data_IF_303144914230
#
_entry.id   IF_303144914230
#
_cell.length_a   1.000
_cell.length_b   1.000
_cell.length_c   1.000
_cell.angle_alpha   90.00
_cell.angle_beta   90.00
_cell.angle_gamma   90.00
#
_symmetry.space_group_name_H-M   'P 1'
#
loop_
_entity.id
_entity.type
_entity.pdbx_description
1 polymer ?
#
# COMPACT_ATOMS: atom_id res chain seq x y z
N UNK A 1 52.01 -8.25 -95.31
CA UNK A 1 51.55 -8.01 -93.90
C UNK A 1 50.71 -9.01 -93.64
N UNK A 2 51.29 -9.44 -92.44
CA UNK A 2 50.96 -11.07 -91.77
C UNK A 2 49.44 -10.56 -91.63
N UNK A 3 48.78 -11.09 -91.38
CA UNK A 3 47.24 -11.09 -90.66
C UNK A 3 47.33 -12.64 -90.14
N UNK A 4 47.14 -13.03 -88.86
CA UNK A 4 47.20 -14.12 -87.83
C UNK A 4 45.85 -14.65 -88.16
N UNK A 5 45.58 -16.09 -88.15
CA UNK A 5 44.27 -16.82 -88.66
C UNK A 5 43.44 -16.35 -87.18
N UNK A 6 41.94 -16.14 -87.20
CA UNK A 6 41.19 -16.28 -86.18
C UNK A 6 41.45 -16.94 -84.84
N UNK A 7 41.46 -16.95 -83.68
CA UNK A 7 41.44 -17.87 -83.29
C UNK A 7 40.01 -18.41 -82.64
N UNK A 8 39.97 -19.91 -82.55
CA UNK A 8 38.70 -20.63 -82.08
C UNK A 8 38.17 -20.66 -80.85
N UNK A 9 37.06 -19.87 -80.59
CA UNK A 9 36.90 -19.39 -79.28
C UNK A 9 36.27 -21.39 -79.44
N UNK A 10 36.79 -22.12 -77.99
CA UNK A 10 36.23 -23.57 -77.54
C UNK A 10 35.13 -22.60 -76.76
N UNK A 11 34.10 -22.86 -77.44
CA UNK A 11 32.79 -23.72 -76.12
C UNK A 11 32.75 -23.98 -75.41
N UNK A 12 32.86 -23.41 -74.11
CA UNK A 12 32.88 -24.11 -72.18
C UNK A 12 31.64 -25.08 -72.39
N UNK A 13 31.71 -25.94 -72.04
CA UNK A 13 30.50 -27.05 -71.72
C UNK A 13 29.58 -26.14 -71.00
N UNK A 14 28.56 -25.97 -71.31
CA UNK A 14 27.29 -25.66 -70.13
C UNK A 14 27.95 -26.12 -69.22
N UNK A 15 27.91 -25.46 -68.01
CA UNK A 15 27.87 -24.94 -66.41
C UNK A 15 26.08 -25.44 -66.34
N UNK A 16 25.70 -26.33 -66.59
CA UNK A 16 24.21 -26.89 -65.66
C UNK A 16 24.46 -26.55 -64.37
N UNK A 17 23.33 -25.51 -63.92
CA UNK A 17 23.35 -25.15 -62.79
C UNK A 17 23.36 -26.51 -61.65
N UNK A 18 24.22 -26.81 -61.06
CA UNK A 18 23.95 -27.74 -59.57
C UNK A 18 23.63 -27.02 -58.73
N UNK A 19 22.57 -26.55 -58.32
CA UNK A 19 22.27 -26.07 -57.27
C UNK A 19 22.99 -27.48 -56.06
N UNK A 20 23.68 -27.30 -54.91
CA UNK A 20 24.21 -27.92 -54.06
C UNK A 20 23.27 -29.11 -53.41
N UNK A 21 23.36 -30.39 -53.97
CA UNK A 21 22.53 -31.49 -53.82
C UNK A 21 22.05 -30.94 -51.97
N UNK A 22 21.08 -30.29 -51.68
CA UNK A 22 20.65 -30.38 -50.39
C UNK A 22 20.59 -31.73 -49.76
N UNK A 23 21.43 -32.09 -49.18
CA UNK A 23 21.75 -33.24 -48.35
C UNK A 23 20.43 -34.26 -48.01
N UNK A 24 20.45 -35.15 -48.67
CA UNK A 24 19.65 -35.88 -48.11
C UNK A 24 19.38 -37.08 -46.98
N UNK A 25 20.48 -36.64 -46.41
CA UNK A 25 20.49 -36.87 -44.97
C UNK A 25 18.89 -36.86 -44.38
N UNK A 26 18.52 -38.16 -44.31
CA UNK A 26 17.51 -37.66 -43.33
C UNK A 26 17.53 -37.22 -41.86
N UNK A 27 17.30 -35.80 -41.46
CA UNK A 27 17.32 -35.55 -39.90
C UNK A 27 17.39 -36.75 -39.35
N UNK A 28 18.48 -37.77 -38.81
CA UNK A 28 18.34 -38.46 -37.77
C UNK A 28 17.74 -38.38 -36.67
N UNK A 29 16.85 -38.93 -36.60
CA UNK A 29 16.15 -38.64 -35.53
C UNK A 29 16.86 -37.99 -33.94
N UNK A 30 17.28 -36.51 -33.30
CA UNK A 30 18.01 -36.23 -32.82
C UNK A 30 17.30 -37.55 -31.48
N UNK A 31 18.52 -37.82 -30.59
CA UNK A 31 17.82 -38.53 -29.29
C UNK A 31 17.27 -37.55 -28.42
N UNK A 32 16.31 -37.48 -28.37
CA UNK A 32 15.26 -36.80 -27.10
C UNK A 32 15.58 -37.26 -25.92
N UNK A 33 16.36 -36.94 -24.98
CA UNK A 33 15.67 -37.78 -23.49
C UNK A 33 14.65 -38.25 -23.22
N UNK A 34 13.53 -37.01 -23.73
CA UNK A 34 12.23 -37.36 -22.71
C UNK A 34 11.08 -38.32 -23.72
N UNK A 35 11.85 -38.91 -25.08
CA UNK A 35 11.47 -39.95 -25.64
C UNK A 35 12.50 -40.80 -26.19
N UNK A 36 13.21 -41.10 -25.39
CA UNK A 36 14.53 -42.38 -25.60
C UNK A 36 14.09 -43.82 -25.04
N UNK A 37 14.79 -44.54 -26.25
CA UNK A 37 13.81 -46.45 -25.71
C UNK A 37 14.64 -46.47 -24.80
N UNK A 38 15.24 -46.06 -24.04
CA UNK A 38 16.29 -46.63 -23.01
C UNK A 38 15.75 -45.63 -21.70
N UNK A 39 14.76 -46.92 -21.14
CA UNK A 39 13.76 -46.81 -19.94
C UNK A 39 14.73 -45.89 -18.79
N UNK A 40 15.98 -46.20 -18.84
CA UNK A 40 17.02 -45.56 -17.90
C UNK A 40 17.11 -43.61 -18.04
N UNK A 41 17.46 -43.48 -19.23
CA UNK A 41 17.43 -42.08 -19.49
C UNK A 41 16.58 -41.59 -19.75
N UNK A 42 14.82 -41.88 -20.09
CA UNK A 42 13.94 -41.41 -19.89
C UNK A 42 13.47 -41.29 -18.36
N UNK A 43 13.76 -42.21 -17.35
CA UNK A 43 13.47 -41.89 -15.63
C UNK A 43 14.07 -40.62 -15.33
N UNK A 44 15.80 -40.55 -15.86
CA UNK A 44 16.89 -39.30 -15.29
C UNK A 44 15.87 -38.03 -15.70
N UNK A 45 15.14 -38.08 -17.44
CA UNK A 45 15.20 -36.50 -17.72
C UNK A 45 14.10 -36.38 -17.48
N UNK A 46 12.58 -37.18 -16.99
CA UNK A 46 11.52 -36.82 -16.03
C UNK A 46 11.59 -36.57 -14.71
N UNK A 47 12.56 -37.34 -14.59
CA UNK A 47 13.26 -36.94 -12.29
C UNK A 47 14.10 -35.65 -12.52
N UNK A 48 14.67 -35.11 -13.49
CA UNK A 48 15.73 -33.82 -13.42
C UNK A 48 14.20 -32.88 -13.32
N UNK A 49 13.36 -33.06 -14.57
CA UNK A 49 12.66 -31.83 -14.96
C UNK A 49 11.64 -31.95 -13.48
N UNK A 50 11.08 -32.98 -13.07
CA UNK A 50 10.50 -33.16 -11.45
C UNK A 50 11.21 -32.44 -10.90
N UNK A 51 12.61 -32.85 -10.41
CA UNK A 51 13.53 -31.34 -9.63
C UNK A 51 13.07 -30.11 -10.01
N UNK A 52 12.88 -29.96 -10.71
CA UNK A 52 13.53 -28.43 -11.60
C UNK A 52 11.66 -27.88 -11.29
N UNK A 53 11.10 -28.28 -11.88
CA UNK A 53 10.03 -27.87 -11.46
C UNK A 53 9.36 -27.55 -9.80
N UNK A 54 9.68 -28.89 -8.84
CA UNK A 54 9.72 -28.86 -7.30
C UNK A 54 10.74 -27.59 -6.67
N UNK A 55 11.51 -27.35 -7.30
CA UNK A 55 12.68 -26.16 -6.80
C UNK A 55 11.76 -24.63 -7.42
N UNK A 56 11.18 -24.91 -8.47
CA UNK A 56 10.68 -23.39 -8.68
C UNK A 56 9.67 -23.16 -8.00
N UNK A 57 8.62 -24.38 -7.65
CA UNK A 57 7.37 -24.31 -6.76
C UNK A 57 7.86 -24.25 -5.27
N UNK A 58 8.51 -24.69 -5.00
CA UNK A 58 9.37 -24.72 -3.38
C UNK A 58 9.94 -22.94 -3.20
N UNK A 59 10.52 -22.56 -4.12
CA UNK A 59 10.70 -20.83 -4.38
C UNK A 59 9.89 -20.03 -4.48
N UNK A 60 8.67 -20.26 -5.16
CA UNK A 60 7.44 -19.69 -5.32
C UNK A 60 6.51 -19.59 -4.01
N UNK A 61 6.35 -20.88 -3.01
CA UNK A 61 5.54 -21.08 -1.67
C UNK A 61 6.05 -20.44 -0.78
N UNK A 62 7.67 -20.54 -1.31
CA UNK A 62 8.57 -19.98 0.01
C UNK A 62 8.38 -18.53 -0.14
N UNK A 63 8.31 -18.09 -1.12
CA UNK A 63 8.18 -16.47 -1.08
C UNK A 63 6.52 -15.73 -0.70
N UNK A 64 5.73 -16.95 -0.98
CA UNK A 64 4.10 -16.65 -0.29
C UNK A 64 4.45 -16.56 0.74
N UNK A 65 4.73 -17.82 1.85
CA UNK A 65 5.14 -17.73 3.10
C UNK A 65 5.69 -16.48 3.85
N UNK A 66 6.25 -16.14 3.12
CA UNK A 66 7.32 -14.61 3.88
C UNK A 66 6.37 -13.31 3.62
N UNK A 67 5.60 -13.58 2.68
CA UNK A 67 4.75 -12.10 2.37
C UNK A 67 3.58 -12.56 3.55
N UNK A 68 2.64 -13.43 3.99
CA UNK A 68 1.57 -13.79 4.77
C UNK A 68 2.24 -13.64 6.25
N UNK A 69 3.65 -14.24 6.67
CA UNK A 69 4.30 -14.05 7.80
C UNK A 69 4.44 -12.22 7.80
N UNK A 70 4.65 -11.80 6.98
CA UNK A 70 4.90 -10.11 7.24
C UNK A 70 3.95 -9.47 7.60
N UNK A 71 2.58 -10.14 7.03
CA UNK A 71 0.92 -9.20 7.00
C UNK A 71 0.55 -9.94 8.57
N UNK A 72 0.75 -11.47 8.91
CA UNK A 72 0.49 -11.89 10.19
C UNK A 72 1.71 -10.66 11.55
N UNK A 73 2.69 -10.59 11.21
CA UNK A 73 3.73 -9.67 11.67
C UNK A 73 2.97 -8.08 11.92
N UNK A 74 2.41 -7.27 10.87
CA UNK A 74 2.27 -6.35 10.70
C UNK A 74 0.44 -6.38 11.33
N UNK A 75 -0.21 -6.87 11.50
CA UNK A 75 -1.56 -7.38 11.95
C UNK A 75 -0.93 -7.25 13.57
N UNK A 76 -0.88 -8.23 14.31
CA UNK A 76 -0.23 -8.38 15.34
C UNK A 76 0.46 -6.63 15.98
N UNK A 77 0.99 -6.09 15.13
CA UNK A 77 1.84 -4.97 15.88
C UNK A 77 0.07 -4.10 15.75
N UNK A 78 -0.53 -4.04 14.67
CA UNK A 78 -1.38 -3.37 14.78
C UNK A 78 -2.62 -3.43 16.32
N UNK A 79 -2.59 -5.03 16.75
CA UNK A 79 -3.23 -5.16 17.82
C UNK A 79 -2.44 -4.65 19.12
N UNK A 80 -1.53 -4.88 19.28
CA UNK A 80 -0.83 -4.07 19.80
C UNK A 80 -0.48 -2.89 20.65
N UNK A 81 -1.03 -2.35 19.22
CA UNK A 81 -1.30 -0.56 19.41
C UNK A 81 -3.13 -0.46 19.55
N UNK A 82 -4.06 -1.30 19.35
CA UNK A 82 -5.06 -1.53 19.78
C UNK A 82 -5.23 -1.94 21.37
N UNK A 83 -4.39 -2.67 21.94
CA UNK A 83 -4.38 -3.02 23.54
C UNK A 83 -3.99 -1.83 24.21
N UNK A 84 -2.62 -0.93 23.54
CA UNK A 84 -2.28 0.15 24.23
C UNK A 84 -3.51 1.21 24.33
N UNK A 85 -4.18 1.25 22.74
CA UNK A 85 -5.64 2.64 23.11
C UNK A 85 -6.88 1.61 24.06
N UNK A 86 -7.01 0.87 24.48
CA UNK A 86 -8.13 0.35 25.37
C UNK A 86 -7.15 0.57 26.87
N UNK A 87 -6.24 0.58 27.08
CA UNK A 87 -5.66 1.16 28.69
C UNK A 87 -6.26 2.51 28.84
N UNK A 88 -6.41 2.52 30.57
CA UNK A 88 -7.24 3.41 30.99
C UNK A 88 -6.98 4.95 30.58
N UNK A 89 -5.44 5.45 30.12
CA UNK A 89 -5.06 6.69 30.43
C UNK A 89 -5.21 7.18 28.79
N UNK A 90 -5.68 6.16 28.56
CA UNK A 90 -5.88 6.69 26.19
C UNK A 90 -7.42 6.81 26.65
N UNK A 91 -8.35 5.51 26.86
CA UNK A 91 -9.66 6.04 27.22
C UNK A 91 -10.33 7.27 27.91
N UNK A 92 -9.58 7.36 29.20
CA UNK A 92 -9.89 8.61 29.74
C UNK A 92 -9.40 9.51 29.15
N UNK A 93 -8.55 9.79 28.14
CA UNK A 93 -8.06 11.11 27.20
C UNK A 93 -9.41 11.34 26.57
N UNK A 94 -9.44 10.30 25.82
CA UNK A 94 -10.80 10.31 24.67
C UNK A 94 -12.02 10.72 25.23
N UNK A 95 -12.65 10.28 26.22
CA UNK A 95 -13.98 9.94 27.02
C UNK A 95 -13.58 12.21 27.27
N UNK A 96 -12.45 12.53 27.83
CA UNK A 96 -12.48 14.10 28.16
C UNK A 96 -12.64 14.63 27.20
N UNK A 97 -11.93 14.19 25.40
CA UNK A 97 -12.27 14.67 24.21
C UNK A 97 -13.85 14.84 23.79
N UNK A 98 -14.39 13.40 23.68
CA UNK A 98 -15.52 13.51 23.54
C UNK A 98 -16.42 14.73 24.67
N UNK A 99 -16.47 14.13 25.88
CA UNK A 99 -17.57 15.00 26.60
C UNK A 99 -17.16 16.47 26.15
N UNK A 100 -16.17 17.17 26.23
CA UNK A 100 -15.67 18.57 25.93
C UNK A 100 -16.99 18.64 24.48
N UNK A 101 -16.17 17.83 23.21
CA UNK A 101 -16.93 18.43 22.31
C UNK A 101 -18.70 18.44 22.28
N UNK A 102 -18.91 17.33 22.41
CA UNK A 102 -20.79 16.57 23.21
C UNK A 102 -21.27 17.58 23.84
N UNK A 103 -20.82 18.60 24.83
CA UNK A 103 -20.84 19.58 25.57
C UNK A 103 -20.82 21.01 24.60
N UNK A 104 -19.90 21.03 23.71
CA UNK A 104 -20.03 22.15 22.86
C UNK A 104 -20.87 22.43 21.77
N UNK A 105 -21.14 20.62 21.18
CA UNK A 105 -22.34 20.68 20.37
C UNK A 105 -23.50 20.65 20.67
N UNK A 106 -23.45 20.00 21.73
CA UNK A 106 -25.09 20.37 22.21
C UNK A 106 -25.61 22.22 22.41
N UNK A 107 -24.56 22.64 23.04
CA UNK A 107 -24.83 24.34 23.10
C UNK A 107 -24.97 25.28 22.01
N UNK A 108 -24.10 24.37 21.03
CA UNK A 108 -24.34 25.51 18.97
C UNK A 108 -25.02 24.38 18.13
N UNK A 109 -26.04 23.27 18.93
CA UNK A 109 -26.39 22.28 17.91
C UNK A 109 -27.39 23.20 17.11
N UNK A 110 -28.04 24.89 17.31
CA UNK A 110 -29.13 25.43 16.66
C UNK A 110 -28.12 26.01 15.51
N UNK A 111 -27.14 25.88 15.64
CA UNK A 111 -25.84 26.76 14.36
C UNK A 111 -26.21 26.00 13.03
N UNK A 112 -26.04 24.64 13.61
CA UNK A 112 -26.77 24.23 12.37
C UNK A 112 -27.78 24.28 11.49
N UNK A 113 -28.34 24.41 10.33
CA UNK A 113 -29.15 24.44 9.62
C UNK A 113 -29.98 22.91 9.83
N UNK A 114 -31.61 22.90 9.70
CA UNK A 114 -31.76 21.80 9.50
C UNK A 114 -31.43 20.44 8.23
N UNK A 115 -30.78 20.94 7.27
CA UNK A 115 -30.31 20.05 6.10
C UNK A 115 -28.89 21.00 5.96
N UNK A 116 -27.69 20.80 6.76
CA UNK A 116 -26.64 21.65 6.39
C UNK A 116 -25.91 20.76 5.59
N UNK A 117 -25.21 21.35 4.70
CA UNK A 117 -24.01 20.66 3.69
C UNK A 117 -22.61 20.46 4.30
N UNK A 118 -22.28 19.12 3.56
CA UNK A 118 -20.68 18.75 3.82
C UNK A 118 -19.58 19.72 4.42
N UNK A 119 -19.95 20.99 3.51
CA UNK A 119 -18.69 22.12 3.82
C UNK A 119 -19.39 23.16 4.91
N UNK A 120 -20.48 23.27 4.89
CA UNK A 120 -20.85 23.44 6.52
C UNK A 120 -20.57 23.10 7.72
N UNK A 121 -20.87 21.80 7.60
CA UNK A 121 -20.72 20.36 8.96
C UNK A 121 -19.33 20.65 9.39
N UNK A 122 -18.30 20.77 7.55
CA UNK A 122 -16.50 20.58 7.75
C UNK A 122 -16.18 22.06 8.89
N UNK A 123 -17.21 23.17 8.53
CA UNK A 123 -16.50 24.42 9.18
C UNK A 123 -17.42 24.53 10.40
N UNK A 124 -18.58 23.98 10.69
CA UNK A 124 -18.90 24.14 12.03
C UNK A 124 -17.76 22.94 13.14
N UNK A 125 -17.68 21.88 12.73
CA UNK A 125 -16.56 20.95 13.01
C UNK A 125 -15.48 21.66 13.56
N UNK A 126 -14.98 22.64 12.63
CA UNK A 126 -13.22 22.92 13.06
C UNK A 126 -13.31 24.33 13.61
N UNK A 127 -14.83 25.03 13.83
CA UNK A 127 -14.80 25.84 14.94
C UNK A 127 -15.18 25.48 16.47
N UNK A 128 -16.02 24.72 17.00
CA UNK A 128 -15.75 23.58 17.73
C UNK A 128 -14.81 22.87 18.32
N UNK A 129 -13.97 22.72 17.23
CA UNK A 129 -12.41 22.12 17.80
C UNK A 129 -11.51 23.30 18.00
N UNK A 130 -11.88 24.38 17.29
CA UNK A 130 -11.38 25.83 17.84
C UNK A 130 -11.53 26.17 19.63
N UNK A 131 -12.96 26.22 19.16
CA UNK A 131 -13.81 26.32 21.05
C UNK A 131 -12.82 25.06 21.86
N UNK A 132 -13.42 24.25 21.85
CA UNK A 132 -12.69 23.18 22.45
C UNK A 132 -11.48 23.78 23.05
N UNK A 133 -10.22 24.24 22.45
CA UNK A 133 -9.25 24.62 23.08
C UNK A 133 -9.23 25.90 23.42
N UNK A 134 -9.83 26.78 23.82
CA UNK A 134 -10.29 27.58 24.69
C UNK A 134 -10.63 27.09 26.61
N UNK A 135 -10.60 28.60 26.77
CA UNK A 135 -10.83 27.86 28.90
C UNK A 135 -12.19 28.15 29.03
N UNK A 136 -13.47 28.40 28.25
CA UNK A 136 -14.70 28.66 28.43
C UNK A 136 -15.22 27.14 27.68
N UNK A 137 -14.27 26.72 26.91
CA UNK A 137 -14.78 24.87 25.74
C UNK A 137 -15.56 24.23 26.62
N UNK A 138 -15.63 24.11 28.38
CA UNK A 138 -16.07 23.20 29.12
C UNK A 138 -15.72 23.34 30.43
N UNK A 139 -16.42 22.46 31.61
CA UNK A 139 -16.37 22.41 32.84
C UNK A 139 -14.69 22.12 32.90
N UNK A 140 -13.87 21.00 32.07
CA UNK A 140 -12.11 20.50 32.53
C UNK A 140 -11.74 21.76 32.10
N UNK A 141 -10.61 22.06 33.11
CA UNK A 141 -9.43 23.13 33.14
C UNK A 141 -8.81 23.09 31.82
N UNK A 142 -8.65 23.95 31.01
CA UNK A 142 -8.30 23.68 29.87
C UNK A 142 -6.71 23.28 30.15
N UNK A 143 -5.46 23.46 30.69
CA UNK A 143 -4.12 22.56 30.71
C UNK A 143 -4.60 21.32 31.12
N UNK A 144 -5.68 20.80 31.43
CA UNK A 144 -5.80 18.97 31.84
C UNK A 144 -6.70 18.67 30.33
N UNK A 145 -7.32 19.49 29.81
CA UNK A 145 -7.86 19.17 28.72
C UNK A 145 -6.65 19.20 27.49
N UNK A 146 -5.73 20.26 27.34
CA UNK A 146 -4.56 20.17 26.35
C UNK A 146 -4.12 19.13 26.66
N UNK A 147 -4.00 18.15 27.85
CA UNK A 147 -2.82 17.11 28.23
C UNK A 147 -3.78 16.23 27.69
N UNK A 148 -5.13 15.85 27.15
CA UNK A 148 -5.72 14.71 27.56
C UNK A 148 -5.69 14.64 25.51
N UNK A 149 -6.40 15.71 25.04
CA UNK A 149 -5.62 16.36 23.77
C UNK A 149 -4.72 15.73 23.06
N UNK A 150 -3.80 15.77 23.85
CA UNK A 150 -2.08 16.00 23.61
C UNK A 150 -1.74 14.28 23.20
N UNK A 151 -2.40 13.68 24.48
CA UNK A 151 -2.46 12.12 24.89
C UNK A 151 -3.27 11.47 23.02
N UNK A 152 -4.32 12.14 23.04
CA UNK A 152 -5.18 11.13 21.57
C UNK A 152 -4.12 11.61 20.64
N UNK A 153 -3.69 12.97 20.30
CA UNK A 153 -3.07 13.26 19.11
C UNK A 153 -2.30 12.14 19.39
N UNK A 154 -1.23 11.95 20.59
CA UNK A 154 0.21 11.66 20.28
C UNK A 154 -0.05 10.00 19.68
N UNK A 155 -1.02 9.39 20.32
CA UNK A 155 -1.59 8.14 19.71
C UNK A 155 -1.59 8.10 18.53
N UNK A 156 -2.94 8.91 18.18
CA UNK A 156 -3.22 9.02 16.94
C UNK A 156 -1.56 9.04 15.56
N UNK A 157 -1.00 10.09 16.17
CA UNK A 157 0.40 9.95 15.35
C UNK A 157 1.10 9.08 15.53
N UNK A 158 1.19 8.10 16.22
CA UNK A 158 2.39 6.50 16.60
C UNK A 158 1.02 6.00 15.52
N UNK A 159 0.11 5.52 15.28
CA UNK A 159 -0.78 5.08 14.54
C UNK A 159 -0.20 5.40 12.99
N UNK A 160 -0.78 6.66 12.72
CA UNK A 160 -0.43 7.07 11.14
C UNK A 160 1.43 6.94 11.16
N UNK A 161 2.42 7.36 11.64
CA UNK A 161 3.90 6.25 11.65
C UNK A 161 3.67 4.98 11.79
N UNK A 162 3.29 4.19 11.85
CA UNK A 162 3.23 2.74 11.79
C UNK A 162 2.55 2.14 10.47
N UNK A 163 1.55 2.69 10.25
CA UNK A 163 0.73 2.84 9.10
C UNK A 163 1.76 2.96 8.25
N UNK A 164 2.19 4.23 8.09
CA UNK A 164 2.95 4.79 6.65
C UNK A 164 4.60 3.98 7.19
N UNK A 165 4.91 4.02 8.08
CA UNK A 165 6.19 3.01 7.92
C UNK A 165 5.97 1.65 7.45
N UNK A 166 5.22 0.84 7.32
CA UNK A 166 4.63 -0.33 6.51
C UNK A 166 4.90 -1.28 7.90
N UNK A 167 4.95 -0.90 8.97
CA UNK A 167 4.97 -1.54 9.84
C UNK A 167 3.57 -2.20 10.95
N UNK A 168 2.72 -1.62 10.57
CA UNK A 168 1.23 -1.91 10.68
C UNK A 168 0.30 -2.52 9.53
N UNK A 169 -0.34 -3.03 10.06
CA UNK A 169 -1.76 -3.70 9.00
C UNK A 169 -2.58 -2.31 8.86
N UNK A 170 -2.56 -1.62 7.38
CA UNK A 170 -3.31 -0.51 7.31
C UNK A 170 -4.70 -1.04 7.08
N UNK A 171 -5.26 -2.02 6.59
CA UNK A 171 -6.65 -2.25 6.55
C UNK A 171 -7.21 -2.70 8.33
N UNK A 172 -6.28 -2.97 9.28
CA UNK A 172 -7.22 -3.11 10.81
C UNK A 172 -6.54 -1.94 11.12
N UNK A 173 -5.75 -1.31 10.95
CA UNK A 173 -5.74 -0.22 11.31
C UNK A 173 -6.85 0.99 11.08
N UNK A 174 -6.66 1.08 9.56
CA UNK A 174 -8.20 1.80 8.89
C UNK A 174 -9.43 1.29 9.64
N UNK A 175 -9.80 0.29 9.65
CA UNK A 175 -11.17 -0.44 10.47
C UNK A 175 -11.67 -0.33 12.11
N UNK A 176 -10.36 0.04 12.71
CA UNK A 176 -10.54 0.11 14.07
C UNK A 176 -10.42 1.67 14.68
N UNK A 177 -9.11 2.13 13.90
CA UNK A 177 -8.77 3.86 14.27
C UNK A 177 -9.48 4.81 12.88
N UNK A 178 -9.52 4.37 11.85
CA UNK A 178 -10.43 5.31 10.99
C UNK A 178 -11.00 6.17 10.88
N UNK A 179 -12.25 5.96 11.24
CA UNK A 179 -13.36 6.82 11.59
C UNK A 179 -13.31 7.86 12.89
N UNK A 180 -12.39 7.25 13.71
CA UNK A 180 -12.63 8.24 15.15
C UNK A 180 -11.28 9.49 14.86
N UNK A 181 -10.44 8.67 13.88
CA UNK A 181 -8.90 9.40 13.90
C UNK A 181 -9.54 10.91 12.71
N UNK A 182 -10.51 10.56 11.73
CA UNK A 182 -10.58 11.43 10.67
C UNK A 182 -11.68 12.65 11.59
N UNK A 183 -12.33 12.13 12.62
CA UNK A 183 -13.61 13.09 13.46
C UNK A 183 -12.68 13.88 14.11
N UNK A 184 -11.45 13.11 14.51
CA UNK A 184 -10.59 13.90 15.62
C UNK A 184 -9.95 14.70 14.60
N UNK A 185 -9.49 14.62 13.20
CA UNK A 185 -8.93 15.34 12.84
C UNK A 185 -9.99 16.67 12.40
N UNK A 186 -11.16 16.28 12.14
CA UNK A 186 -12.34 17.50 11.65
C UNK A 186 -12.62 18.62 12.21
N UNK A 187 -12.72 17.89 13.27
CA UNK A 187 -12.52 18.89 14.99
C UNK A 187 -11.51 19.84 14.98
N UNK A 188 -10.33 19.06 14.70
CA UNK A 188 -8.99 19.94 15.54
C UNK A 188 -8.32 20.25 14.35
N UNK A 189 -8.47 20.55 12.90
CA UNK A 189 -7.30 20.74 11.62
C UNK A 189 -7.35 22.07 12.30
N UNK A 190 -8.68 23.37 12.38
CA UNK A 190 -8.27 24.19 12.33
C UNK A 190 -7.40 24.75 13.60
N UNK A 191 -7.40 24.29 14.79
CA UNK A 191 -6.63 24.34 16.32
C UNK A 191 -5.28 24.22 15.52
N UNK A 192 -4.55 23.01 14.89
CA UNK A 192 -3.80 22.72 14.67
C UNK A 192 -2.96 23.41 13.78
N UNK A 193 -3.79 24.22 12.75
CA UNK A 193 -2.96 24.92 11.90
C UNK A 193 -2.98 26.36 12.49
N UNK A 194 -3.31 26.67 13.50
CA UNK A 194 -3.26 28.09 14.24
C UNK A 194 -1.62 27.57 15.17
N UNK A 195 -1.57 26.74 15.59
CA UNK A 195 -0.52 26.05 16.67
C UNK A 195 0.73 26.07 15.29
N UNK A 196 0.78 25.61 13.58
CA UNK A 196 1.66 25.30 13.00
C UNK A 196 2.40 26.71 12.86
N UNK A 197 1.24 28.14 12.62
CA UNK A 197 1.58 29.24 12.27
C UNK A 197 2.33 30.10 13.52
N UNK A 198 1.95 29.32 14.84
CA UNK A 198 2.66 30.08 16.00
C UNK A 198 3.93 29.17 16.21
N UNK A 199 4.39 28.00 15.23
CA UNK A 199 5.59 27.73 15.00
C UNK A 199 6.00 26.21 15.63
N UNK A 200 4.72 25.42 16.11
CA UNK A 200 5.01 24.14 15.46
C UNK A 200 4.79 23.38 14.29
N UNK A 201 5.36 23.53 13.47
CA UNK A 201 5.66 23.82 12.13
C UNK A 201 4.98 22.42 12.10
N UNK A 202 5.19 21.28 12.52
CA UNK A 202 4.73 19.73 11.37
C UNK A 202 3.79 19.20 12.92
N UNK A 203 2.96 19.69 13.69
CA UNK A 203 2.39 19.81 14.97
C UNK A 203 1.02 18.48 13.87
N UNK A 204 1.02 17.19 14.47
CA UNK A 204 -0.19 16.55 13.53
C UNK A 204 0.36 16.13 11.83
N UNK A 205 0.98 16.55 11.57
CA UNK A 205 1.49 16.24 10.47
C UNK A 205 1.45 14.73 10.05
N UNK A 206 1.49 13.76 10.90
CA UNK A 206 1.26 12.05 10.46
C UNK A 206 -0.11 11.63 10.34
N UNK A 207 -0.87 12.66 11.21
CA UNK A 207 -2.32 11.81 11.49
C UNK A 207 -2.95 12.70 9.72
N UNK A 208 -2.67 14.25 9.66
CA UNK A 208 -3.28 14.42 8.64
C UNK A 208 -2.97 13.81 6.85
N UNK A 209 -1.68 13.53 6.96
CA UNK A 209 -1.17 12.31 5.82
C UNK A 209 -2.27 10.80 5.77
N UNK A 210 -2.20 10.27 7.16
CA UNK A 210 -3.33 8.97 7.38
C UNK A 210 -4.74 8.97 7.06
N UNK A 211 -5.31 10.76 7.91
CA UNK A 211 -6.60 10.74 7.15
C UNK A 211 -6.88 11.03 6.03
N UNK A 212 -6.31 11.99 5.42
CA UNK A 212 -6.39 12.23 3.91
C UNK A 212 -6.07 10.77 2.91
N UNK A 213 -5.59 10.08 3.42
CA UNK A 213 -4.91 8.67 2.63
C UNK A 213 -7.01 7.70 3.06
N UNK A 214 -6.61 7.83 4.44
CA UNK A 214 -8.35 7.38 4.77
C UNK A 214 -9.32 7.43 3.63
N UNK A 215 -9.67 8.97 3.85
CA UNK A 215 -10.89 9.71 3.32
C UNK A 215 -11.02 9.38 1.53
N UNK A 216 -9.87 8.98 1.17
CA UNK A 216 -9.51 9.11 -0.01
C UNK A 216 -9.71 7.81 -0.78
N UNK A 217 -9.98 6.65 0.32
CA UNK A 217 -10.43 5.26 0.55
C UNK A 217 -11.53 4.95 0.46
N UNK A 218 -12.26 5.90 1.24
CA UNK A 218 -13.74 5.51 1.46
C UNK A 218 -14.26 6.47 0.28
N UNK A 219 -13.99 7.14 0.25
CA UNK A 219 -14.55 7.66 -1.62
C UNK A 219 -14.29 7.12 -3.05
N UNK A 220 -13.55 6.52 -2.99
CA UNK A 220 -13.28 5.26 -3.61
C UNK A 220 -14.37 4.13 -4.26
N UNK A 221 -14.25 3.81 -5.40
CA UNK A 221 -15.43 3.28 -6.19
C UNK A 221 -16.47 2.59 -5.27
N UNK A 222 -17.59 2.91 -4.87
CA UNK A 222 -18.63 1.97 -4.54
C UNK A 222 -18.60 0.43 -5.18
N UNK A 223 -18.53 -0.45 -4.69
CA UNK A 223 -19.14 -1.73 -5.57
C UNK A 223 -20.66 -1.36 -5.51
#
# INVERSE_FOLDING_TARGET
MSEAPPRRIEQLPETTEGLPEVSTQEAKPESNPFTSRDWRMLGYAWAGFLVRLLLVAGGLFSAYQYLENKEEKRVERTLQLVDAWERDEYQDAQRAVSERLDGLNAKYASLLGANPSPNDRAVYMERIGVEAMTADGGEMKLADFRASFGRVLYFLNRVAFCVDGNLCSRQMADGYFGDYALSFWQYFKGYVAQEREAGSTNLAAPLEAYVGAFAGQAAGPGK
#
